data_IF_998639053229
#
_entry.id   IF_998639053229
#
_cell.length_a   1.000
_cell.length_b   1.000
_cell.length_c   1.000
_cell.angle_alpha   90.00
_cell.angle_beta   90.00
_cell.angle_gamma   90.00
#
_symmetry.space_group_name_H-M   'P 1'
#
loop_
_entity.id
_entity.type
_entity.pdbx_description
1 polymer ?
#
# COMPACT_ATOMS: atom_id res chain seq x y z
N UNK A 1 -7.85 -6.22 5.15
CA UNK A 1 -8.02 -6.28 4.06
C UNK A 1 -9.19 -6.58 3.37
N UNK A 2 -9.66 -7.67 3.08
CA UNK A 2 -11.11 -8.20 2.36
C UNK A 2 -12.35 -7.91 3.43
N UNK A 3 -12.17 -8.42 4.79
CA UNK A 3 -13.44 -7.70 5.90
C UNK A 3 -13.75 -6.36 5.83
N UNK A 4 -12.86 -5.84 5.82
CA UNK A 4 -12.38 -4.15 5.90
C UNK A 4 -13.40 -3.67 4.64
N UNK A 5 -12.58 -4.17 3.58
CA UNK A 5 -13.50 -3.90 1.96
C UNK A 5 -14.99 -4.57 1.79
N UNK A 6 -15.55 -5.39 2.30
CA UNK A 6 -16.30 -6.05 2.26
C UNK A 6 -17.45 -5.31 3.59
N UNK A 7 -16.86 -4.32 4.56
CA UNK A 7 -17.50 -3.65 5.54
C UNK A 7 -17.46 -2.32 4.87
N UNK A 8 -17.03 -1.52 4.32
CA UNK A 8 -16.92 -0.45 3.85
C UNK A 8 -17.45 -0.49 2.47
N UNK A 9 -18.41 -1.27 1.74
CA UNK A 9 -19.23 -1.65 0.59
C UNK A 9 -20.83 -1.65 1.41
N UNK A 10 -20.80 -2.53 2.80
CA UNK A 10 -21.99 -2.75 2.68
C UNK A 10 -22.47 -1.23 4.24
N UNK A 11 -21.27 -0.15 4.23
CA UNK A 11 -21.99 0.72 5.01
C UNK A 11 -21.95 2.08 3.46
N UNK A 12 -21.49 1.71 2.78
CA UNK A 12 -21.54 2.69 1.31
C UNK A 12 -22.76 2.73 0.40
N UNK A 13 -22.87 3.70 0.13
CA UNK A 13 -24.41 3.43 -1.40
C UNK A 13 -23.32 3.66 -2.30
N UNK A 14 -24.06 3.61 -3.65
CA UNK A 14 -23.51 3.23 -4.95
C UNK A 14 -22.69 4.62 -5.09
N UNK A 15 -23.40 5.97 -4.56
CA UNK A 15 -23.20 7.25 -4.57
C UNK A 15 -21.73 7.58 -4.02
N UNK A 16 -21.76 6.75 -3.04
CA UNK A 16 -20.64 7.23 -1.80
C UNK A 16 -19.32 6.05 -1.62
N UNK A 17 -19.44 5.52 -2.39
CA UNK A 17 -18.68 3.89 -2.24
C UNK A 17 -17.05 4.52 -2.25
N UNK A 18 -17.23 5.39 -3.94
CA UNK A 18 -16.15 5.50 -4.21
C UNK A 18 -15.28 6.64 -3.04
N UNK A 19 -16.11 7.69 -3.15
CA UNK A 19 -15.40 8.79 -2.05
C UNK A 19 -14.79 7.96 -0.83
N UNK A 20 -15.92 7.00 0.16
CA UNK A 20 -15.49 6.28 1.36
C UNK A 20 -14.39 5.76 1.35
N UNK A 21 -13.63 4.50 0.38
CA UNK A 21 -12.92 4.33 -0.24
C UNK A 21 -11.79 4.93 0.07
N UNK A 22 -11.95 6.14 -1.00
CA UNK A 22 -10.63 6.69 -1.18
C UNK A 22 -9.96 7.37 0.09
N UNK A 23 -11.31 7.85 1.20
CA UNK A 23 -11.26 7.90 2.77
C UNK A 23 -10.57 7.25 3.65
N UNK A 24 -10.86 6.00 3.33
CA UNK A 24 -10.23 5.14 4.19
C UNK A 24 -8.45 4.77 3.53
N UNK A 25 -8.68 4.81 2.36
CA UNK A 25 -7.14 4.51 1.44
C UNK A 25 -6.37 5.64 2.24
N UNK A 26 -6.44 6.62 2.14
CA UNK A 26 -5.89 8.29 2.79
C UNK A 26 -5.45 7.96 4.35
N UNK A 27 -6.35 6.92 4.92
CA UNK A 27 -6.33 6.67 6.74
C UNK A 27 -5.01 5.47 6.57
N UNK A 28 -5.36 4.71 5.65
CA UNK A 28 -4.32 3.24 6.15
C UNK A 28 -2.93 4.24 5.71
N UNK A 29 -3.14 5.16 4.49
CA UNK A 29 -1.75 5.02 3.79
C UNK A 29 -0.96 6.15 4.70
N UNK A 30 -1.97 7.13 5.55
CA UNK A 30 -1.27 7.70 6.62
C UNK A 30 -0.42 7.22 7.34
N UNK A 31 -0.44 5.97 7.60
CA UNK A 31 0.94 5.14 8.60
C UNK A 31 2.00 5.54 8.51
N UNK A 32 1.83 5.13 7.04
CA UNK A 32 3.39 5.17 5.86
C UNK A 32 4.20 6.41 6.35
N UNK A 33 3.15 7.65 5.82
CA UNK A 33 3.50 8.82 6.32
C UNK A 33 4.29 9.54 7.69
N UNK A 34 3.36 9.19 8.74
CA UNK A 34 3.49 9.20 10.33
C UNK A 34 4.60 8.16 10.90
N UNK A 35 4.32 7.27 10.46
CA UNK A 35 5.51 6.03 10.79
C UNK A 35 6.78 6.18 10.24
N UNK A 36 7.07 6.36 9.31
CA UNK A 36 8.45 6.43 8.50
C UNK A 36 9.15 8.43 9.19
N UNK A 37 8.14 9.34 9.39
CA UNK A 37 8.75 10.72 10.00
C UNK A 37 9.14 9.70 11.12
N UNK A 38 8.53 9.24 12.83
CA UNK A 38 8.97 8.67 13.75
C UNK A 38 9.96 7.96 13.19
N UNK A 39 10.49 7.03 12.54
CA UNK A 39 11.40 6.04 11.86
C UNK A 39 12.72 7.49 11.85
N UNK A 40 12.52 8.16 10.95
CA UNK A 40 13.63 8.73 10.54
C UNK A 40 14.18 9.52 11.99
N UNK A 41 13.10 10.24 12.48
CA UNK A 41 13.24 10.71 14.04
C UNK A 41 14.12 9.88 15.16
N UNK A 42 13.69 9.06 15.25
CA UNK A 42 14.51 7.92 15.87
C UNK A 42 15.63 7.30 15.63
N UNK A 43 16.07 7.09 14.24
CA UNK A 43 17.37 6.14 14.20
C UNK A 43 17.87 7.93 13.43
N UNK A 44 17.88 8.77 13.40
CA UNK A 44 18.69 9.93 13.37
C UNK A 44 20.29 9.24 14.20
N UNK A 45 21.00 9.76 13.38
CA UNK A 45 22.56 9.97 14.33
C UNK A 45 22.59 8.15 14.81
N UNK A 46 22.12 7.32 14.64
CA UNK A 46 22.85 6.15 15.16
C UNK A 46 23.03 4.81 14.13
N UNK A 47 23.94 4.43 14.19
CA UNK A 47 24.28 3.23 13.48
C UNK A 47 23.89 2.19 14.15
N UNK A 48 23.38 1.48 15.22
CA UNK A 48 22.87 0.41 15.69
C UNK A 48 21.57 1.19 16.67
N UNK A 49 20.44 0.38 16.27
CA UNK A 49 19.57 0.43 17.19
C UNK A 49 19.61 0.18 18.66
N UNK A 50 19.47 1.20 19.46
CA UNK A 50 19.76 1.07 20.89
C UNK A 50 18.48 -0.12 21.08
N UNK A 51 18.70 -0.91 22.56
CA UNK A 51 17.73 -1.82 23.38
C UNK A 51 16.40 -0.43 23.80
N UNK A 52 16.83 0.58 24.44
CA UNK A 52 15.44 1.31 24.76
C UNK A 52 14.94 2.20 23.83
N UNK A 53 15.03 2.38 22.33
CA UNK A 53 14.82 3.03 20.93
C UNK A 53 14.03 1.64 20.37
N UNK A 54 14.59 0.51 20.81
CA UNK A 54 13.32 -0.23 20.23
C UNK A 54 12.07 -0.78 20.78
N UNK A 55 12.40 -0.38 22.49
CA UNK A 55 11.29 -0.98 23.66
C UNK A 55 10.32 0.33 23.37
N UNK A 56 11.43 1.59 22.93
CA UNK A 56 10.57 2.76 23.30
C UNK A 56 9.24 2.49 21.99
N UNK A 57 9.80 2.28 20.59
CA UNK A 57 9.33 2.02 19.27
C UNK A 57 8.32 0.71 19.31
N UNK A 58 8.41 -0.42 20.00
CA UNK A 58 7.42 -1.56 20.17
C UNK A 58 5.87 -0.97 21.65
N UNK A 59 6.81 -0.45 22.55
CA UNK A 59 5.58 -0.04 23.44
C UNK A 59 4.22 1.33 22.82
N UNK A 60 5.40 2.24 22.37
CA UNK A 60 4.26 3.28 21.49
C UNK A 60 3.16 2.50 19.92
N UNK A 61 3.58 1.45 19.66
CA UNK A 61 3.02 0.61 18.46
C UNK A 61 2.12 -0.60 19.12
N UNK A 62 2.29 -1.16 20.43
CA UNK A 62 1.33 -1.82 20.97
C UNK A 62 0.17 -0.65 21.83
N UNK A 63 0.83 0.13 22.21
CA UNK A 63 -0.14 1.37 22.71
C UNK A 63 -1.42 1.39 21.43
N UNK A 64 -0.97 1.94 20.45
CA UNK A 64 -1.90 2.59 18.91
C UNK A 64 -2.79 1.25 18.99
N UNK A 65 -1.61 0.35 18.85
CA UNK A 65 -2.99 -0.81 18.32
C UNK A 65 -4.09 -1.53 19.70
N UNK A 66 -3.81 -1.60 20.38
CA UNK A 66 -4.21 -1.85 21.37
C UNK A 66 -5.76 -0.39 21.94
N UNK A 67 -4.88 0.84 21.50
CA UNK A 67 -6.18 1.69 21.05
C UNK A 67 -7.27 1.21 19.91
N UNK A 68 -6.71 1.04 18.82
CA UNK A 68 -7.22 1.13 17.44
C UNK A 68 -8.27 -0.55 17.66
N UNK A 69 -7.84 -1.19 18.35
CA UNK A 69 -8.16 -2.17 18.72
C UNK A 69 -9.65 -2.45 19.61
N UNK A 70 -9.29 -1.69 20.69
CA UNK A 70 -10.66 -0.99 21.40
C UNK A 70 -11.42 -0.14 20.36
N UNK A 71 -11.09 0.95 19.17
CA UNK A 71 -11.95 1.78 18.80
C UNK A 71 -12.81 0.72 17.88
N UNK A 72 -12.37 -0.02 17.23
CA UNK A 72 -13.34 -1.24 16.62
C UNK A 72 -14.23 -2.00 17.06
N UNK A 73 -13.95 -2.16 18.42
CA UNK A 73 -15.44 -2.47 19.21
C UNK A 73 -16.47 -1.59 19.54
N UNK A 74 -16.34 -0.55 18.95
CA UNK A 74 -17.28 0.69 18.79
C UNK A 74 -17.87 1.16 17.14
N UNK A 75 -17.10 0.20 16.53
CA UNK A 75 -18.14 0.11 15.16
C UNK A 75 -19.64 -0.04 14.95
N UNK A 76 -20.31 0.37 14.14
CA UNK A 76 -21.58 0.50 14.00
C UNK A 76 -21.60 -1.01 13.23
N UNK A 77 -22.46 -1.75 13.48
CA UNK A 77 -23.36 -3.05 12.67
C UNK A 77 -23.42 -2.56 11.49
N UNK A 78 -23.07 -3.33 10.08
CA UNK A 78 -23.40 -2.66 9.01
C UNK A 78 -25.02 -2.81 8.49
N UNK A 79 -25.83 -2.27 8.57
CA UNK A 79 -27.19 -2.07 8.20
C UNK A 79 -27.32 -1.90 7.10
N UNK A 80 -28.31 -2.46 6.35
CA UNK A 80 -28.69 -2.65 4.81
C UNK A 80 -29.09 -0.84 4.36
N UNK A 81 -29.07 -0.99 2.86
CA UNK A 81 -29.52 0.17 2.63
C UNK A 81 -31.29 0.05 2.83
N UNK A 82 -31.55 -0.90 3.35
CA UNK A 82 -33.39 -1.06 3.74
C UNK A 82 -33.70 -0.72 4.99
N UNK A 83 -32.76 -0.10 5.87
CA UNK A 83 -32.35 0.03 7.04
C UNK A 83 -32.43 -1.20 7.94
N UNK A 84 -32.64 -2.64 7.88
CA UNK A 84 -32.64 -4.08 8.46
C UNK A 84 -30.96 -4.31 8.91
N UNK A 85 -31.04 -4.73 10.01
CA UNK A 85 -29.72 -5.09 10.45
C UNK A 85 -29.22 -5.89 9.29
N UNK A 86 -27.96 -6.29 8.19
CA UNK A 86 -27.83 -7.23 7.12
C UNK A 86 -27.74 -8.78 8.24
N UNK A 87 -28.64 -9.26 8.10
CA UNK A 87 -28.60 -10.83 8.92
C UNK A 87 -27.59 -11.82 8.04
N UNK A 88 -26.44 -11.53 9.02
CA UNK A 88 -25.83 -12.66 8.54
C UNK A 88 -26.05 -14.30 8.08
N UNK A 89 -26.07 -14.69 6.95
CA UNK A 89 -26.74 -15.87 6.43
C UNK A 89 -25.83 -16.55 7.34
N UNK A 90 -26.20 -17.43 8.50
CA UNK A 90 -25.67 -18.39 9.01
C UNK A 90 -25.21 -19.87 8.12
N UNK A 91 -24.86 -19.74 6.79
CA UNK A 91 -24.62 -20.61 5.59
C UNK A 91 -23.50 -21.27 6.65
N UNK A 92 -23.34 -22.59 6.43
CA UNK A 92 -22.52 -23.63 7.06
C UNK A 92 -21.33 -23.51 6.10
N UNK A 93 -20.51 -23.23 7.06
CA UNK A 93 -18.73 -22.74 6.54
C UNK A 93 -18.47 -23.42 5.24
N UNK A 94 -18.65 -24.81 4.95
CA UNK A 94 -18.83 -25.48 3.47
C UNK A 94 -19.14 -25.07 2.46
N UNK A 95 -20.57 -24.57 2.65
CA UNK A 95 -21.42 -23.83 1.83
C UNK A 95 -21.26 -22.10 1.67
N UNK A 96 -20.58 -22.19 2.70
CA UNK A 96 -19.40 -20.62 2.48
C UNK A 96 -18.27 -20.60 1.53
N UNK A 97 -17.70 -21.78 1.62
CA UNK A 97 -16.15 -22.19 0.95
C UNK A 97 -16.87 -22.65 -0.78
N UNK A 98 -17.62 -23.44 -0.90
CA UNK A 98 -18.14 -23.79 -2.06
C UNK A 98 -18.60 -22.24 -2.80
N UNK A 99 -19.34 -21.75 -2.28
CA UNK A 99 -19.57 -20.14 -2.81
C UNK A 99 -18.57 -19.44 -3.56
N UNK A 100 -17.46 -19.08 -2.04
CA UNK A 100 -16.13 -18.48 -2.14
C UNK A 100 -15.56 -19.23 -3.37
N UNK A 101 -15.37 -20.48 -3.45
CA UNK A 101 -14.83 -21.42 -5.14
C UNK A 101 -15.54 -21.13 -6.08
N UNK A 102 -16.76 -21.11 -6.58
CA UNK A 102 -17.33 -20.66 -7.21
C UNK A 102 -17.59 -19.57 -7.96
N UNK A 103 -17.19 -18.45 -6.86
CA UNK A 103 -17.12 -16.75 -7.21
C UNK A 103 -15.70 -16.62 -8.04
N UNK A 104 -14.40 -17.16 -7.21
CA UNK A 104 -13.14 -17.26 -8.12
C UNK A 104 -13.07 -18.27 -8.85
N UNK A 105 -13.74 -19.05 -9.35
CA UNK A 105 -13.63 -19.67 -10.93
C UNK A 105 -14.63 -19.22 -11.74
N UNK A 106 -15.27 -18.27 -11.63
CA UNK A 106 -15.96 -17.22 -12.58
C UNK A 106 -15.05 -16.40 -13.61
N UNK A 107 -14.99 -16.85 -15.11
CA UNK A 107 -14.63 -16.00 -16.11
C UNK A 107 -14.26 -14.92 -15.33
N UNK A 108 -14.58 -14.11 -15.49
CA UNK A 108 -14.67 -12.49 -15.12
C UNK A 108 -13.45 -12.70 -13.77
N UNK A 109 -13.84 -13.47 -12.86
CA UNK A 109 -12.62 -13.20 -11.51
C UNK A 109 -11.11 -13.87 -12.44
N UNK A 110 -11.46 -14.59 -13.21
CA UNK A 110 -9.82 -15.59 -13.54
C UNK A 110 -9.52 -14.52 -14.35
N UNK A 111 -9.86 -13.80 -15.44
CA UNK A 111 -8.94 -12.72 -15.98
C UNK A 111 -8.55 -11.77 -15.29
N UNK A 112 -9.76 -11.73 -14.32
CA UNK A 112 -8.66 -10.07 -12.97
C UNK A 112 -7.65 -10.69 -12.16
N UNK A 113 -7.84 -12.40 -12.15
CA UNK A 113 -6.63 -12.99 -10.92
C UNK A 113 -5.70 -12.98 -11.69
N UNK A 114 -5.21 -12.66 -13.17
CA UNK A 114 -4.17 -12.63 -13.50
C UNK A 114 -3.26 -10.47 -13.57
N UNK A 115 -4.12 -9.69 -13.24
CA UNK A 115 -3.94 -8.13 -12.76
C UNK A 115 -3.63 -8.28 -10.87
N UNK A 116 -4.27 -9.15 -10.22
CA UNK A 116 -4.15 -9.59 -8.80
C UNK A 116 -2.79 -9.89 -8.57
N UNK A 117 -2.33 -10.93 -9.23
CA UNK A 117 -0.91 -11.39 -9.11
C UNK A 117 0.11 -10.41 -9.39
N UNK A 118 0.02 -9.53 -10.16
CA UNK A 118 0.63 -8.36 -10.93
C UNK A 118 1.03 -7.50 -9.67
N UNK A 119 -0.58 -7.07 -9.56
CA UNK A 119 -0.62 -6.06 -8.26
C UNK A 119 0.27 -7.01 -7.01
N UNK A 120 -0.33 -7.78 -6.71
CA UNK A 120 0.52 -8.72 -5.37
C UNK A 120 2.25 -8.28 -5.34
N UNK A 121 2.87 -9.14 -6.93
CA UNK A 121 4.67 -8.57 -6.98
C UNK A 121 4.59 -7.03 -6.90
N UNK A 122 4.43 -6.25 -7.23
CA UNK A 122 4.38 -4.83 -7.44
C UNK A 122 4.51 -4.32 -5.52
N UNK A 123 3.17 -4.79 -4.77
CA UNK A 123 3.07 -4.36 -3.92
C UNK A 123 4.75 -5.27 -2.47
N UNK A 124 4.72 -6.16 -2.75
CA UNK A 124 5.73 -7.47 -2.23
C UNK A 124 7.00 -6.67 -2.74
N UNK A 125 7.43 -6.25 -4.34
CA UNK A 125 8.81 -5.37 -4.39
C UNK A 125 8.48 -4.02 -4.06
N UNK A 126 7.26 -3.28 -3.65
CA UNK A 126 7.34 -1.64 -3.14
C UNK A 126 7.94 -1.79 -1.94
N UNK A 127 7.07 -3.08 -0.80
CA UNK A 127 7.30 -2.65 0.70
C UNK A 127 8.17 -3.79 1.05
N UNK A 128 8.97 -4.81 0.45
CA UNK A 128 10.00 -5.63 1.08
C UNK A 128 11.03 -5.68 -0.10
N UNK A 129 11.28 -5.51 -1.01
CA UNK A 129 13.02 -5.62 -1.67
C UNK A 129 13.22 -4.06 -2.00
N UNK A 130 12.47 -3.56 -2.60
CA UNK A 130 13.14 -2.06 -2.86
C UNK A 130 13.99 -1.30 -2.20
N UNK A 131 13.18 -1.06 -0.78
CA UNK A 131 13.81 -0.71 0.39
C UNK A 131 15.13 -1.32 0.91
N UNK A 132 15.23 -2.54 0.94
CA UNK A 132 16.23 -3.34 1.39
C UNK A 132 17.32 -3.05 -0.15
N UNK A 133 16.86 -2.95 -1.23
CA UNK A 133 18.37 -2.71 -1.88
C UNK A 133 18.71 -1.15 -1.76
N UNK A 134 17.88 -0.41 -1.88
CA UNK A 134 18.14 0.85 -1.69
C UNK A 134 19.41 0.69 -0.41
N UNK A 135 18.72 0.58 0.33
CA UNK A 135 19.04 0.51 1.81
C UNK A 135 21.20 -0.19 1.88
N UNK A 136 20.94 -1.49 1.25
CA UNK A 136 21.88 -2.32 1.15
C UNK A 136 23.23 -1.71 -0.26
N UNK A 137 22.81 -0.49 -0.78
CA UNK A 137 23.79 -0.16 -2.15
C UNK A 137 24.51 0.96 -1.39
N UNK A 138 25.92 0.61 -1.11
CA UNK A 138 26.80 1.38 -0.40
C UNK A 138 27.34 2.80 -1.18
N UNK A 139 27.36 2.31 -2.31
CA UNK A 139 27.61 3.70 -3.36
C UNK A 139 26.60 4.75 -3.11
N UNK A 140 25.15 4.68 -2.69
CA UNK A 140 24.67 5.67 -1.86
C UNK A 140 24.42 6.21 -1.04
N UNK A 141 25.43 7.66 -0.95
CA UNK A 141 25.07 8.43 0.43
C UNK A 141 24.08 8.22 1.26
N UNK A 142 24.21 8.01 2.23
CA UNK A 142 23.15 7.90 3.56
C UNK A 142 22.27 6.95 3.06
N UNK A 143 22.74 5.79 2.76
CA UNK A 143 21.34 4.86 1.83
C UNK A 143 20.27 4.43 3.16
N UNK A 144 21.31 4.17 4.47
CA UNK A 144 20.11 4.29 5.39
C UNK A 144 19.35 5.11 6.39
N UNK A 145 19.26 6.38 5.46
CA UNK A 145 18.28 7.44 5.64
C UNK A 145 17.35 7.87 4.44
N UNK A 146 17.96 7.11 3.59
CA UNK A 146 16.86 7.25 1.81
C UNK A 146 15.49 6.10 2.18
N UNK A 147 16.07 4.97 2.90
CA UNK A 147 14.52 4.14 3.26
C UNK A 147 13.74 4.77 3.38
N UNK A 148 13.73 5.24 4.58
CA UNK A 148 12.70 6.13 5.34
C UNK A 148 12.22 7.38 4.72
N UNK A 149 13.09 8.09 3.82
CA UNK A 149 12.89 8.96 3.27
C UNK A 149 11.92 8.70 1.92
N UNK A 150 12.40 7.23 1.29
CA UNK A 150 11.49 7.07 -0.27
C UNK A 150 10.00 6.00 0.36
N UNK A 151 9.66 5.54 1.64
CA UNK A 151 8.66 5.29 2.61
C UNK A 151 7.86 6.57 2.47
N UNK A 152 7.93 7.62 3.05
CA UNK A 152 7.89 8.98 3.19
C UNK A 152 6.48 9.23 2.03
N UNK A 153 7.63 9.11 0.74
CA UNK A 153 7.08 10.10 -0.45
C UNK A 153 6.41 9.07 -1.02
N UNK A 154 6.56 7.83 -1.09
CA UNK A 154 5.48 6.88 -1.19
C UNK A 154 3.91 7.36 -0.64
N UNK A 155 3.92 7.34 0.65
CA UNK A 155 2.42 7.60 1.81
C UNK A 155 2.26 8.85 1.49
N UNK A 156 3.00 10.31 0.74
CA UNK A 156 2.45 11.53 0.26
C UNK A 156 1.74 10.78 -1.27
N UNK A 157 2.73 10.79 -2.15
CA UNK A 157 2.43 9.93 -3.36
C UNK A 157 0.59 9.09 -2.99
N UNK A 158 0.63 8.33 -2.37
CA UNK A 158 -0.59 7.86 -1.79
C UNK A 158 -1.94 8.47 -1.18
N UNK A 159 -1.54 9.65 -0.66
CA UNK A 159 -2.88 10.32 -0.13
C UNK A 159 -2.73 11.23 -0.88
N UNK A 160 -1.85 11.93 -2.05
CA UNK A 160 -2.74 12.84 -3.16
C UNK A 160 -3.23 12.06 -4.35
N UNK A 161 -2.52 10.81 -5.04
CA UNK A 161 -3.54 10.03 -5.64
C UNK A 161 -5.11 9.49 -4.96
N UNK A 162 -4.89 9.37 -3.83
CA UNK A 162 -6.55 9.01 -3.32
C UNK A 162 -7.11 10.24 -3.07
N UNK A 163 -6.80 11.49 -2.37
CA UNK A 163 -7.23 12.94 -3.03
C UNK A 163 -7.81 13.01 -4.56
N UNK A 164 -7.06 12.87 -5.14
CA UNK A 164 -7.16 13.39 -6.92
C UNK A 164 -8.44 11.85 -7.37
N UNK A 165 -8.32 10.94 -6.63
CA UNK A 165 -9.56 10.25 -6.84
C UNK A 165 -11.34 10.50 -6.44
N UNK A 166 -11.17 11.88 -5.35
CA UNK A 166 -11.79 11.82 -4.42
C UNK A 166 -12.68 12.96 -5.61
N UNK A 167 -11.32 13.74 -6.10
CA UNK A 167 -11.76 15.04 -6.66
C UNK A 167 -12.22 14.46 -7.82
N UNK A 168 -11.70 13.71 -8.77
CA UNK A 168 -11.60 13.68 -10.30
C UNK A 168 -12.48 12.15 -10.71
N UNK A 169 -12.45 11.64 -9.82
CA UNK A 169 -12.84 9.79 -10.32
C UNK A 169 -14.49 9.97 -10.67
N UNK A 170 -15.14 11.11 -10.50
CA UNK A 170 -16.70 11.24 -10.77
C UNK A 170 -16.58 11.65 -12.39
N UNK A 171 -15.80 12.43 -12.60
CA UNK A 171 -15.76 12.89 -14.17
C UNK A 171 -14.59 11.72 -14.76
N UNK A 172 -13.79 11.03 -14.38
CA UNK A 172 -12.97 9.57 -15.14
C UNK A 172 -13.99 8.87 -15.23
N UNK A 173 -15.21 8.21 -14.22
CA UNK A 173 -15.87 7.43 -14.35
C UNK A 173 -17.37 7.84 -15.48
N UNK A 174 -17.32 8.70 -15.56
CA UNK A 174 -18.56 9.65 -16.72
C UNK A 174 -17.97 9.45 -18.06
N UNK A 175 -16.63 9.57 -18.25
CA UNK A 175 -16.34 9.10 -19.72
C UNK A 175 -15.75 7.67 -19.69
N UNK A 176 -16.33 7.25 -20.76
CA UNK A 176 -16.76 6.10 -21.52
C UNK A 176 -15.14 4.99 -21.83
N UNK A 177 -13.79 6.22 -21.94
CA UNK A 177 -12.94 5.03 -21.84
C UNK A 177 -11.95 6.02 -20.25
N UNK A 178 -12.57 6.35 -19.50
CA UNK A 178 -11.72 7.27 -18.82
C UNK A 178 -10.84 5.95 -17.96
N UNK A 179 -11.82 4.98 -17.34
CA UNK A 179 -10.93 3.67 -16.82
C UNK A 179 -9.96 3.00 -17.08
N UNK A 180 -9.88 2.75 -18.79
CA UNK A 180 -8.67 2.30 -19.39
C UNK A 180 -8.02 3.14 -19.84
N UNK A 181 -8.03 4.87 -19.74
CA UNK A 181 -6.77 5.29 -20.45
C UNK A 181 -6.19 5.93 -18.89
N UNK A 182 -6.75 5.54 -17.58
CA UNK A 182 -5.84 5.69 -16.57
C UNK A 182 -5.40 4.65 -16.34
N UNK A 183 -5.46 2.97 -16.61
CA UNK A 183 -4.98 2.37 -16.47
C UNK A 183 -3.43 2.33 -16.65
N UNK A 184 -3.52 2.41 -18.48
CA UNK A 184 -2.76 2.68 -19.41
C UNK A 184 -1.54 3.38 -19.15
N UNK A 185 -2.20 4.67 -18.23
CA UNK A 185 -1.22 5.61 -18.17
C UNK A 185 -0.34 5.14 -16.81
N UNK A 186 -1.01 4.19 -16.07
CA UNK A 186 -0.31 3.79 -14.65
C UNK A 186 0.34 2.95 -15.19
N UNK A 187 0.00 2.30 -16.18
CA UNK A 187 1.11 0.96 -17.04
C UNK A 187 2.48 1.43 -16.82
N UNK A 188 2.33 2.59 -17.96
CA UNK A 188 3.19 3.08 -18.53
C UNK A 188 4.66 3.58 -17.23
N UNK A 189 3.85 4.87 -16.28
CA UNK A 189 4.11 4.78 -15.54
C UNK A 189 5.14 3.66 -14.69
N UNK A 190 4.58 2.82 -14.49
CA UNK A 190 4.90 1.70 -13.46
C UNK A 190 6.33 1.30 -14.33
N UNK A 191 6.10 0.85 -15.26
CA UNK A 191 7.18 0.38 -16.36
C UNK A 191 8.61 1.31 -17.02
N UNK A 192 8.27 2.29 -16.55
CA UNK A 192 9.19 3.43 -16.75
C UNK A 192 9.82 3.22 -14.63
N UNK A 193 9.28 3.39 -14.23
CA UNK A 193 9.57 2.76 -13.06
C UNK A 193 10.84 1.81 -12.81
N UNK A 194 9.97 0.61 -13.09
CA UNK A 194 11.07 -0.38 -13.16
C UNK A 194 12.29 -0.60 -14.06
N UNK A 195 12.46 0.42 -15.12
CA UNK A 195 13.51 0.20 -16.04
C UNK A 195 14.61 1.72 -14.83
N UNK A 196 13.91 2.59 -14.61
CA UNK A 196 14.87 3.58 -13.82
C UNK A 196 15.51 2.87 -12.31
N UNK A 197 14.50 2.03 -11.88
CA UNK A 197 15.38 1.42 -10.68
C UNK A 197 16.43 0.05 -11.02
N UNK A 198 16.09 -0.15 -12.62
CA UNK A 198 16.69 -1.20 -12.97
C UNK A 198 18.11 -1.17 -13.66
N UNK A 199 18.19 0.60 -13.74
CA UNK A 199 19.41 1.53 -14.46
C UNK A 199 20.30 1.89 -12.93
N UNK A 200 19.70 2.03 -12.04
CA UNK A 200 19.86 2.66 -10.81
C UNK A 200 20.43 1.93 -9.86
N UNK A 201 20.28 1.07 -9.57
CA UNK A 201 20.78 -0.10 -8.72
C UNK A 201 21.21 -1.94 -9.06
N UNK A 202 22.47 -1.68 -8.57
CA UNK A 202 23.10 -3.03 -9.13
C UNK A 202 22.22 -4.35 -8.77
N UNK A 203 22.66 -5.35 -9.18
CA UNK A 203 21.76 -6.59 -9.56
C UNK A 203 21.98 -7.43 -8.30
N UNK A 204 22.91 -6.94 -7.48
CA UNK A 204 23.51 -7.70 -6.05
C UNK A 204 23.10 -7.00 -5.06
N UNK A 205 22.23 -5.94 -4.97
CA UNK A 205 21.79 -5.45 -3.88
C UNK A 205 20.71 -5.86 -3.58
N UNK A 206 19.70 -7.20 -3.95
CA UNK A 206 18.92 -7.72 -3.44
C UNK A 206 19.43 -8.89 -1.96
N UNK A 207 20.50 -9.17 -2.65
CA UNK A 207 21.45 -10.42 -1.83
C UNK A 207 22.01 -9.70 -0.63
N UNK A 208 22.64 -8.35 0.00
CA UNK A 208 23.16 -8.26 0.90
C UNK A 208 24.26 -6.49 0.91
N UNK A 209 24.58 -6.02 1.50
CA UNK A 209 25.91 -4.65 1.36
C UNK A 209 26.38 -5.00 -0.32
N UNK A 210 26.54 -4.11 -0.88
CA UNK A 210 27.17 -4.49 -1.92
C UNK A 210 27.85 -3.09 -2.13
N UNK A 211 29.22 -2.90 -3.23
CA UNK A 211 29.80 -1.70 -3.46
C UNK A 211 29.47 -2.26 -5.23
N UNK A 212 28.83 -2.59 -5.64
CA UNK A 212 28.81 -2.97 -6.96
C UNK A 212 28.23 -1.74 -7.51
N UNK A 213 28.64 -0.72 -9.15
CA UNK A 213 28.06 -0.32 -9.34
C UNK A 213 26.84 -0.81 -10.30
N UNK A 214 26.31 0.42 -10.24
CA UNK A 214 25.00 0.25 -11.33
C UNK A 214 25.52 0.73 -12.41
N UNK A 215 24.39 0.31 -13.59
CA UNK A 215 24.61 0.90 -15.08
C UNK A 215 24.78 2.31 -14.60
N UNK A 216 23.95 3.11 -14.82
CA UNK A 216 23.66 4.44 -14.43
C UNK A 216 24.86 4.81 -13.12
N UNK A 217 25.64 6.04 -12.63
CA UNK A 217 26.21 6.69 -11.71
C UNK A 217 24.95 6.18 -10.34
N UNK A 218 24.92 5.62 -9.49
CA UNK A 218 24.39 5.50 -8.55
C UNK A 218 23.56 6.71 -7.68
N UNK A 219 23.01 7.59 -7.62
CA UNK A 219 22.02 8.70 -7.40
C UNK A 219 21.05 8.50 -6.46
N UNK A 220 20.98 9.25 -5.00
CA UNK A 220 20.35 9.32 -4.32
C UNK A 220 18.55 9.73 -4.68
N UNK A 221 18.81 10.84 -5.95
CA UNK A 221 17.54 11.46 -6.87
C UNK A 221 17.46 10.89 -7.48
N UNK A 222 17.57 9.61 -8.10
CA UNK A 222 16.97 8.86 -8.79
C UNK A 222 16.80 7.91 -8.09
N UNK A 223 16.98 7.33 -6.71
CA UNK A 223 16.31 6.44 -6.42
C UNK A 223 15.28 6.73 -5.52
N UNK A 224 15.12 8.12 -5.40
CA UNK A 224 13.57 8.62 -4.46
C UNK A 224 12.88 8.98 -5.57
N UNK A 225 13.18 9.36 -7.18
CA UNK A 225 12.32 9.42 -8.05
C UNK A 225 11.52 8.25 -8.45
N UNK A 226 12.37 6.81 -8.57
CA UNK A 226 12.02 5.81 -8.62
C UNK A 226 10.99 4.96 -7.44
#
# INVERSE_FOLDING_TARGET
>A
WPIQGNYMILISSNLTITRNLSIFNIIWQSSLFYGNILALFVFQDKEYLDKQSRTTVILALLGISASATLFLLFLPTPTSSDGKDVKEDYASPIVALKKTWEAATTKYMLILFISFVFMGFQVCFMSGVYGSCVGFTKQLEHSEQLVPLIGLIIGVGEIVSALCLICVGKHVTSWIWGQTVVMIVALVIEYSTFILIFLNLPNNSVFGETSDSAILPSSWWNAVLA
#
